data_IF_354622938163
#
_entry.id   IF_354622938163
#
_cell.length_a   1.000
_cell.length_b   1.000
_cell.length_c   1.000
_cell.angle_alpha   90.00
_cell.angle_beta   90.00
_cell.angle_gamma   90.00
#
_symmetry.space_group_name_H-M   'P 1'
#
loop_
_entity.id
_entity.type
_entity.pdbx_description
1 polymer ?
#
# COMPACT_ATOMS: atom_id res chain seq x y z
N UNK A 1 -6.96 -21.38 56.14
CA UNK A 1 -6.95 -20.22 56.98
C UNK A 1 -5.46 -19.27 56.49
N UNK A 2 -4.88 -18.46 56.59
CA UNK A 2 -6.59 -17.19 55.96
C UNK A 2 -5.34 -16.07 55.54
N UNK A 3 -6.27 -15.27 54.49
CA UNK A 3 -5.88 -14.02 53.95
C UNK A 3 -5.11 -13.76 52.56
N UNK A 4 -5.00 -13.40 51.48
CA UNK A 4 -5.66 -12.29 50.99
C UNK A 4 -5.41 -10.93 50.23
N UNK A 5 -5.50 -10.91 49.40
CA UNK A 5 -4.84 -9.66 48.88
C UNK A 5 -5.31 -9.18 47.23
N UNK A 6 -6.61 -8.62 47.12
CA UNK A 6 -6.86 -8.05 45.86
C UNK A 6 -5.84 -6.73 45.29
N UNK A 7 -5.90 -6.93 44.10
CA UNK A 7 -5.66 -5.50 43.13
C UNK A 7 -6.05 -5.62 41.59
N UNK A 8 -7.15 -5.11 41.47
CA UNK A 8 -7.44 -4.88 40.18
C UNK A 8 -7.30 -3.93 39.93
N UNK A 9 -6.46 -3.03 38.68
CA UNK A 9 -6.87 -1.72 38.01
C UNK A 9 -7.18 -1.31 36.72
N UNK A 10 -8.18 -0.59 37.05
CA UNK A 10 -9.03 -0.41 36.07
C UNK A 10 -8.44 1.15 35.40
N UNK A 11 -8.60 1.18 34.29
CA UNK A 11 -8.19 2.10 33.68
C UNK A 11 -9.08 2.93 32.42
N UNK A 12 -9.38 4.12 32.99
CA UNK A 12 -10.65 4.93 32.43
C UNK A 12 -10.30 5.05 31.05
N UNK A 13 -11.99 4.82 30.42
CA UNK A 13 -12.56 5.74 29.22
C UNK A 13 -12.25 6.77 29.39
N UNK A 14 -11.91 7.60 28.00
CA UNK A 14 -11.82 8.78 28.04
C UNK A 14 -13.72 9.36 27.79
N UNK A 15 -13.97 10.42 28.26
CA UNK A 15 -15.01 11.65 27.81
C UNK A 15 -15.09 11.94 26.93
N UNK A 16 -15.79 11.55 25.54
CA UNK A 16 -16.53 11.98 24.60
C UNK A 16 -17.21 13.32 24.70
N UNK A 17 -16.73 14.66 24.53
CA UNK A 17 -17.90 15.83 24.38
C UNK A 17 -19.13 15.51 23.26
N UNK A 18 -19.90 14.93 23.96
CA UNK A 18 -21.17 15.04 23.15
C UNK A 18 -21.37 16.40 22.87
N UNK A 19 -21.36 16.54 21.23
CA UNK A 19 -21.73 17.61 20.62
C UNK A 19 -23.81 17.53 20.61
N UNK A 20 -24.32 18.89 21.88
CA UNK A 20 -25.54 18.16 22.05
C UNK A 20 -26.60 19.23 20.63
N UNK A 21 -26.44 17.96 19.52
CA UNK A 21 -27.69 17.92 18.81
C UNK A 21 -29.07 18.99 19.22
N UNK A 22 -29.79 19.80 18.86
CA UNK A 22 -30.84 20.58 19.28
C UNK A 22 -32.41 19.66 19.79
N UNK A 23 -32.18 18.71 20.51
CA UNK A 23 -33.01 18.22 21.13
C UNK A 23 -34.45 19.15 21.83
N UNK A 24 -34.04 19.81 21.99
CA UNK A 24 -35.70 20.19 22.15
C UNK A 24 -36.55 20.59 21.43
N UNK A 25 -37.89 19.67 21.86
CA UNK A 25 -39.10 19.84 21.42
C UNK A 25 -39.53 21.07 21.16
N UNK A 26 -40.37 21.58 20.31
CA UNK A 26 -40.62 23.10 19.40
C UNK A 26 -42.30 22.67 19.41
N UNK A 27 -42.98 23.17 19.71
CA UNK A 27 -44.08 23.29 18.85
C UNK A 27 -44.77 23.60 17.48
N UNK A 28 -45.19 22.67 16.76
CA UNK A 28 -44.84 22.57 15.31
C UNK A 28 -46.59 22.55 14.67
N UNK A 29 -46.62 23.62 14.24
CA UNK A 29 -48.20 23.64 13.74
C UNK A 29 -47.92 24.09 12.18
N UNK A 30 -48.31 22.93 11.15
CA UNK A 30 -48.11 23.04 9.70
C UNK A 30 -49.41 22.07 9.13
N UNK A 31 -50.61 23.15 8.63
CA UNK A 31 -51.36 22.74 7.61
C UNK A 31 -51.50 21.59 6.97
N UNK A 32 -51.95 20.87 6.29
CA UNK A 32 -52.51 20.30 5.35
C UNK A 32 -52.00 21.22 3.64
N UNK A 33 -51.15 21.04 3.17
CA UNK A 33 -50.72 21.89 2.29
C UNK A 33 -49.70 21.07 1.17
N UNK A 34 -49.20 21.83 -0.15
CA UNK A 34 -48.22 21.53 -1.30
C UNK A 34 -47.01 21.31 -0.08
N UNK A 35 -45.91 20.06 -0.66
CA UNK A 35 -44.62 19.44 0.34
C UNK A 35 -44.04 20.87 0.40
N UNK A 36 -43.58 21.52 -1.10
CA UNK A 36 -42.72 22.28 -1.01
C UNK A 36 -42.89 23.52 0.19
N UNK A 37 -44.48 23.76 0.40
CA UNK A 37 -44.76 25.24 0.98
C UNK A 37 -44.83 24.55 2.54
N UNK A 38 -44.68 23.40 2.92
CA UNK A 38 -45.06 22.76 3.88
C UNK A 38 -43.33 22.72 4.84
N UNK A 39 -42.79 22.19 3.73
CA UNK A 39 -40.78 22.07 4.13
C UNK A 39 -40.42 23.74 4.19
N UNK A 40 -40.78 24.51 3.47
CA UNK A 40 -40.37 25.95 3.90
C UNK A 40 -40.75 26.74 5.55
N UNK A 41 -41.54 26.32 5.68
CA UNK A 41 -42.50 26.66 6.95
C UNK A 41 -41.89 25.76 8.03
N UNK A 42 -41.64 24.58 7.75
CA UNK A 42 -41.33 23.80 9.04
C UNK A 42 -39.49 24.29 8.61
N UNK A 43 -38.64 24.74 7.88
CA UNK A 43 -37.57 25.48 8.36
C UNK A 43 -37.70 26.81 8.43
N UNK A 44 -38.48 27.67 8.63
CA UNK A 44 -38.63 28.60 9.14
C UNK A 44 -38.55 28.59 10.88
N UNK A 45 -40.18 27.50 11.04
CA UNK A 45 -40.47 27.37 12.43
C UNK A 45 -39.18 26.44 13.25
N UNK A 46 -38.18 25.93 12.97
CA UNK A 46 -37.15 24.88 13.68
C UNK A 46 -35.84 25.95 12.88
N UNK A 47 -35.65 26.55 12.73
CA UNK A 47 -34.27 27.05 12.03
C UNK A 47 -33.78 26.20 11.38
N UNK A 48 -34.02 24.65 10.89
CA UNK A 48 -33.32 24.33 10.36
C UNK A 48 -32.91 24.32 8.32
N UNK A 49 -31.84 23.91 7.56
CA UNK A 49 -32.11 23.89 6.38
C UNK A 49 -32.59 23.12 5.49
N UNK A 50 -33.21 22.71 4.88
CA UNK A 50 -33.83 21.80 3.78
C UNK A 50 -33.60 21.91 2.42
N UNK A 51 -32.18 21.31 2.00
CA UNK A 51 -31.89 21.02 0.51
C UNK A 51 -33.24 20.20 -0.15
N UNK A 52 -33.69 20.85 -1.02
CA UNK A 52 -34.59 19.99 -1.77
C UNK A 52 -34.44 20.03 -3.47
N UNK A 53 -34.96 19.02 -3.94
CA UNK A 53 -34.89 19.79 -5.20
C UNK A 53 -36.82 19.81 -5.78
N UNK A 54 -37.14 20.92 -6.52
CA UNK A 54 -37.82 21.04 -6.82
C UNK A 54 -39.03 20.11 -7.64
N UNK A 55 -38.16 18.85 -8.66
CA UNK A 55 -39.13 18.46 -9.28
C UNK A 55 -39.47 16.83 -7.60
N UNK A 56 -38.97 16.60 -6.88
CA UNK A 56 -39.27 15.71 -5.62
C UNK A 56 -40.47 15.87 -5.50
N UNK A 57 -40.32 17.17 -5.10
CA UNK A 57 -41.84 17.85 -4.03
C UNK A 57 -42.85 18.08 -4.82
N UNK A 58 -42.69 18.20 -6.02
CA UNK A 58 -43.82 18.41 -7.15
C UNK A 58 -45.05 17.78 -7.01
N UNK A 59 -46.26 17.81 -6.98
CA UNK A 59 -47.56 17.34 -6.94
C UNK A 59 -47.32 16.35 -5.59
N UNK A 60 -46.44 16.35 -4.50
CA UNK A 60 -47.00 16.00 -3.38
C UNK A 60 -47.20 17.12 -2.40
N UNK A 61 -48.09 16.48 -1.27
CA UNK A 61 -48.95 16.64 -0.41
C UNK A 61 -48.08 16.26 1.21
N UNK A 62 -48.40 17.93 1.93
CA UNK A 62 -47.74 17.34 3.37
C UNK A 62 -49.13 16.96 3.89
N UNK A 63 -48.80 15.75 4.95
CA UNK A 63 -50.55 15.54 6.04
C UNK A 63 -49.96 16.90 7.34
N UNK A 64 -51.02 17.01 8.15
CA UNK A 64 -50.94 17.80 8.97
C UNK A 64 -50.42 17.51 10.07
N UNK A 65 -49.60 18.45 10.71
CA UNK A 65 -48.57 18.13 11.55
C UNK A 65 -48.98 19.37 12.89
N UNK A 66 -49.71 18.97 14.11
CA UNK A 66 -49.77 19.55 15.29
C UNK A 66 -49.14 18.65 16.27
N UNK A 67 -48.44 19.58 17.17
CA UNK A 67 -47.78 18.77 18.27
C UNK A 67 -46.35 19.33 19.00
N UNK A 68 -45.75 18.79 19.74
CA UNK A 68 -44.55 19.24 20.25
C UNK A 68 -43.53 17.85 19.47
N UNK A 69 -42.57 18.36 19.02
CA UNK A 69 -41.78 17.50 17.75
C UNK A 69 -40.36 18.20 18.08
N UNK A 70 -39.75 17.40 17.84
CA UNK A 70 -38.20 17.63 17.38
C UNK A 70 -38.59 17.61 15.85
N UNK A 71 -36.79 19.10 15.43
CA UNK A 71 -37.24 18.99 14.06
C UNK A 71 -36.87 17.61 13.38
N UNK A 72 -35.71 16.96 13.48
CA UNK A 72 -36.21 15.47 12.80
C UNK A 72 -37.11 14.93 12.46
N UNK A 73 -37.76 14.85 13.93
CA UNK A 73 -39.60 13.78 14.22
C UNK A 73 -40.35 14.73 13.27
N UNK A 74 -40.04 15.83 13.43
CA UNK A 74 -41.34 16.87 12.02
C UNK A 74 -41.15 16.43 10.93
N UNK A 75 -39.70 16.92 10.22
CA UNK A 75 -39.34 16.52 9.27
C UNK A 75 -39.70 14.66 8.72
N UNK A 76 -39.55 13.80 9.65
CA UNK A 76 -40.18 12.50 9.28
C UNK A 76 -41.33 12.27 9.02
N UNK A 77 -42.30 12.58 10.05
CA UNK A 77 -43.42 12.92 10.19
C UNK A 77 -44.47 13.98 8.88
N UNK A 78 -43.52 15.00 8.07
CA UNK A 78 -43.72 15.46 7.21
C UNK A 78 -43.52 14.87 5.97
N UNK A 79 -42.49 14.02 5.92
CA UNK A 79 -42.21 13.45 4.68
C UNK A 79 -43.45 11.81 4.32
N UNK A 80 -43.74 12.05 5.76
CA UNK A 80 -44.64 10.36 6.07
C UNK A 80 -46.09 10.23 4.57
N UNK A 81 -45.82 9.22 3.86
CA UNK A 81 -46.70 8.95 2.44
C UNK A 81 -46.12 10.04 1.30
N UNK A 82 -45.19 10.75 1.33
CA UNK A 82 -44.94 11.54 0.48
C UNK A 82 -43.79 10.81 -0.27
N UNK A 83 -43.21 9.26 0.24
CA UNK A 83 -42.13 8.53 -1.00
C UNK A 83 -40.73 9.23 -0.34
N UNK A 84 -40.47 10.50 -0.11
CA UNK A 84 -39.05 10.96 0.51
C UNK A 84 -38.72 10.49 1.78
N UNK A 85 -37.59 10.77 1.55
CA UNK A 85 -36.57 10.26 3.08
C UNK A 85 -35.65 11.60 3.24
N UNK A 86 -35.13 12.60 4.22
CA UNK A 86 -34.45 12.99 4.64
C UNK A 86 -33.20 12.26 5.25
N UNK A 87 -31.99 13.03 4.65
CA UNK A 87 -30.58 12.75 5.20
C UNK A 87 -29.83 13.95 5.52
N UNK A 88 -29.64 13.52 6.60
CA UNK A 88 -28.40 15.07 7.41
C UNK A 88 -27.52 15.28 7.34
N UNK A 89 -27.15 16.30 6.45
CA UNK A 89 -25.84 16.37 5.37
C UNK A 89 -24.69 16.81 6.30
N UNK A 90 -25.42 17.95 7.44
CA UNK A 90 -24.02 18.54 8.58
C UNK A 90 -25.44 18.50 9.65
N UNK A 91 -24.82 19.38 11.03
CA UNK A 91 -26.08 19.37 12.05
C UNK A 91 -26.97 20.30 11.92
N UNK A 92 -28.05 20.24 11.66
CA UNK A 92 -29.03 20.82 11.42
C UNK A 92 -29.02 21.50 9.69
N UNK A 93 -28.55 20.70 8.86
CA UNK A 93 -28.75 20.27 7.63
C UNK A 93 -29.44 19.21 6.92
N UNK A 94 -30.38 19.30 6.34
CA UNK A 94 -31.15 18.39 5.76
C UNK A 94 -31.56 17.93 4.15
N UNK A 95 -31.01 17.15 3.40
CA UNK A 95 -31.16 16.92 2.32
C UNK A 95 -31.92 15.81 2.16
N UNK A 96 -33.09 16.38 0.98
CA UNK A 96 -34.47 15.05 0.52
C UNK A 96 -33.92 14.44 -0.40
N UNK A 97 -34.66 12.92 0.00
CA UNK A 97 -33.97 11.94 -1.49
C UNK A 97 -35.38 10.95 -1.26
N UNK A 98 -35.52 10.46 -2.71
CA UNK A 98 -36.22 9.56 -2.86
C UNK A 98 -36.54 8.68 -1.87
N UNK A 99 -37.36 7.61 -1.01
CA UNK A 99 -37.11 6.53 -0.33
C UNK A 99 -36.71 5.65 -0.29
N UNK A 100 -36.87 5.05 -1.90
CA UNK A 100 -36.64 3.93 -2.70
C UNK A 100 -34.92 4.17 -2.23
N UNK A 101 -34.00 5.33 -2.02
CA UNK A 101 -32.66 5.63 -2.26
C UNK A 101 -32.18 5.19 -0.66
N UNK A 102 -33.31 5.63 -0.08
CA UNK A 102 -32.85 5.09 1.83
C UNK A 102 -33.38 4.04 1.88
N UNK A 103 -33.71 3.41 1.19
CA UNK A 103 -33.16 1.54 1.27
C UNK A 103 -32.10 1.35 1.33
N UNK A 104 -31.44 1.44 2.98
CA UNK A 104 -30.57 0.56 3.35
C UNK A 104 -30.12 -1.04 2.49
N UNK A 105 -29.51 -0.83 1.17
CA UNK A 105 -29.59 -2.25 0.70
C UNK A 105 -28.45 -2.23 1.43
N UNK A 106 -29.26 -3.49 2.35
CA UNK A 106 -28.01 -4.04 3.22
C UNK A 106 -27.72 -5.21 2.92
N UNK A 107 -28.02 -5.51 1.80
CA UNK A 107 -27.13 -6.04 0.56
C UNK A 107 -25.87 -6.68 0.86
N UNK A 108 -24.94 -6.38 0.96
CA UNK A 108 -23.41 -6.03 0.81
C UNK A 108 -23.17 -6.07 -0.61
N UNK A 109 -22.09 -5.34 -0.88
CA UNK A 109 -21.72 -4.10 -2.43
C UNK A 109 -20.44 -5.52 -2.16
N UNK A 110 -20.79 -6.46 -3.05
CA UNK A 110 -19.60 -7.40 -3.56
C UNK A 110 -18.81 -6.45 -4.48
N UNK A 111 -17.52 -5.97 -4.13
CA UNK A 111 -16.56 -5.85 -4.83
C UNK A 111 -15.86 -6.38 -5.59
N UNK A 112 -15.66 -6.24 -6.91
CA UNK A 112 -14.86 -7.22 -7.96
C UNK A 112 -13.48 -7.37 -7.08
N UNK A 113 -13.09 -8.89 -7.16
CA UNK A 113 -11.69 -9.81 -6.55
C UNK A 113 -10.45 -8.74 -7.72
N UNK A 114 -9.96 -8.52 -6.58
CA UNK A 114 -8.31 -8.07 -6.85
C UNK A 114 -7.12 -8.90 -7.01
N UNK A 115 -6.96 -9.35 -8.11
CA UNK A 115 -5.55 -10.42 -8.37
C UNK A 115 -4.82 -9.72 -8.32
N UNK A 116 -3.65 -10.01 -7.36
CA UNK A 116 -2.29 -9.62 -7.24
C UNK A 116 -0.97 -10.39 -7.63
N UNK A 117 -0.68 -10.21 -8.49
CA UNK A 117 0.37 -11.27 -9.28
C UNK A 117 1.69 -10.44 -9.22
N UNK A 118 2.72 -11.56 -8.42
CA UNK A 118 3.69 -11.14 -8.45
C UNK A 118 4.50 -11.33 -9.67
N UNK A 119 5.60 -10.40 -10.20
CA UNK A 119 6.74 -10.71 -10.95
C UNK A 119 8.43 -10.45 -10.58
N UNK A 120 8.41 -11.89 -10.86
CA UNK A 120 9.76 -12.29 -10.14
C UNK A 120 11.12 -11.51 -11.17
N UNK A 121 11.79 -10.86 -10.84
CA UNK A 121 13.17 -10.25 -11.55
C UNK A 121 13.59 -11.48 -12.11
N UNK A 122 14.01 -11.80 -12.99
CA UNK A 122 15.38 -12.25 -13.63
C UNK A 122 16.70 -12.60 -13.00
N UNK A 123 17.03 -11.43 -12.77
CA UNK A 123 18.24 -11.00 -12.18
C UNK A 123 18.23 -10.66 -10.62
N UNK A 124 17.35 -11.22 -9.72
CA UNK A 124 16.97 -11.16 -8.40
C UNK A 124 17.94 -12.42 -8.17
N UNK A 125 18.33 -12.48 -6.50
CA UNK A 125 18.89 -12.81 -5.94
C UNK A 125 18.16 -14.35 -5.56
N UNK A 126 18.54 -15.62 -5.25
CA UNK A 126 17.95 -17.07 -5.77
C UNK A 126 16.77 -17.18 -6.84
N UNK A 127 17.10 -16.82 -7.98
CA UNK A 127 16.65 -16.98 -9.09
C UNK A 127 17.59 -18.49 -9.93
N UNK A 128 17.11 -19.63 -9.18
CA UNK A 128 17.46 -20.89 -9.97
C UNK A 128 17.88 -21.30 -11.73
N UNK A 129 17.46 -19.64 -12.14
CA UNK A 129 17.90 -19.53 -13.57
C UNK A 129 19.71 -19.68 -13.26
N UNK A 130 20.64 -19.88 -14.38
CA UNK A 130 22.05 -19.85 -14.71
C UNK A 130 22.19 -18.42 -15.36
N UNK A 131 21.29 -18.39 -15.90
CA UNK A 131 21.52 -17.39 -16.85
C UNK A 131 21.17 -15.67 -16.09
N UNK A 132 21.82 -15.22 -16.23
CA UNK A 132 21.42 -13.40 -15.89
C UNK A 132 21.64 -12.36 -16.98
N UNK A 133 20.62 -11.78 -17.31
CA UNK A 133 20.49 -10.75 -18.26
C UNK A 133 21.36 -9.03 -18.13
N UNK A 134 21.58 -8.69 -16.68
CA UNK A 134 22.13 -7.41 -16.17
C UNK A 134 23.39 -7.63 -16.02
N UNK A 135 23.88 -6.72 -15.85
CA UNK A 135 25.27 -6.53 -14.90
C UNK A 135 25.55 -5.21 -14.43
N UNK A 136 26.73 -4.84 -13.85
CA UNK A 136 27.16 -3.36 -13.05
C UNK A 136 27.81 -3.29 -13.38
N UNK A 137 28.82 -4.40 -13.33
CA UNK A 137 30.23 -3.72 -12.96
C UNK A 137 31.26 -3.02 -14.14
N UNK A 138 31.05 -2.96 -15.27
CA UNK A 138 30.99 -2.29 -16.22
C UNK A 138 31.37 -0.65 -16.08
N UNK A 139 29.99 -0.69 -15.63
CA UNK A 139 29.61 1.02 -15.93
C UNK A 139 28.99 1.61 -14.45
N UNK A 140 29.21 0.64 -13.54
CA UNK A 140 28.34 1.39 -12.37
C UNK A 140 26.78 1.41 -12.55
N UNK A 141 26.57 1.00 -13.07
CA UNK A 141 25.04 1.17 -13.74
C UNK A 141 24.55 -0.48 -14.25
N UNK A 142 23.01 -0.77 -13.76
CA UNK A 142 22.78 -2.06 -14.18
C UNK A 142 22.02 -2.05 -15.10
N UNK A 143 23.26 -2.44 -16.24
CA UNK A 143 22.57 -2.48 -17.66
C UNK A 143 22.31 -3.81 -18.31
N UNK A 144 21.31 -3.93 -19.21
CA UNK A 144 21.23 -5.18 -19.86
C UNK A 144 23.24 -5.55 -20.50
N UNK A 145 23.19 -7.19 -20.40
CA UNK A 145 24.77 -7.36 -20.98
C UNK A 145 24.46 -7.10 -22.85
N UNK A 146 23.65 -7.15 -23.05
CA UNK A 146 23.38 -6.78 -24.50
C UNK A 146 23.85 -5.36 -25.08
N UNK A 147 23.80 -4.53 -24.27
CA UNK A 147 23.66 -2.90 -24.61
C UNK A 147 25.33 -2.66 -23.74
N UNK A 148 25.71 -3.44 -23.04
CA UNK A 148 26.87 -3.19 -22.40
C UNK A 148 27.83 -3.26 -22.97
N UNK A 149 29.41 -2.03 -23.40
CA UNK A 149 30.14 -1.85 -24.33
C UNK A 149 31.75 -2.70 -23.60
N UNK A 150 31.43 -3.81 -23.07
CA UNK A 150 32.37 -4.72 -22.48
C UNK A 150 32.16 -5.89 -22.09
N UNK A 151 33.04 -7.04 -22.62
CA UNK A 151 32.74 -7.92 -21.92
C UNK A 151 32.37 -8.69 -20.36
N UNK A 152 31.55 -8.69 -20.17
CA UNK A 152 31.15 -9.50 -18.71
C UNK A 152 30.64 -10.48 -18.59
N UNK A 153 31.12 -11.36 -17.91
CA UNK A 153 30.58 -12.97 -17.25
C UNK A 153 29.80 -12.97 -15.89
N UNK A 154 28.68 -13.34 -16.29
CA UNK A 154 28.35 -13.24 -14.34
C UNK A 154 27.96 -14.78 -14.38
N UNK A 155 28.28 -15.07 -13.34
CA UNK A 155 28.56 -16.35 -12.51
C UNK A 155 27.07 -16.52 -11.07
N UNK A 156 25.51 -16.73 -11.64
CA UNK A 156 24.90 -16.15 -10.32
C UNK A 156 24.87 -17.79 -9.20
N UNK A 157 23.90 -16.84 -8.29
CA UNK A 157 23.95 -17.84 -7.40
C UNK A 157 23.66 -19.39 -7.20
N UNK A 158 22.95 -19.61 -7.78
CA UNK A 158 22.42 -20.92 -8.30
C UNK A 158 22.97 -21.45 -8.52
N UNK A 159 24.48 -21.09 -9.75
CA UNK A 159 25.58 -21.76 -10.18
C UNK A 159 26.45 -22.23 -8.82
N UNK A 160 26.87 -21.00 -8.02
CA UNK A 160 27.20 -21.13 -6.98
C UNK A 160 27.65 -22.05 -5.72
N UNK A 161 25.37 -22.05 -5.32
CA UNK A 161 25.16 -23.30 -4.35
C UNK A 161 25.38 -24.60 -5.26
N UNK A 162 24.85 -25.03 -6.51
CA UNK A 162 24.86 -26.40 -7.00
C UNK A 162 26.35 -26.95 -6.97
N UNK A 163 27.49 -25.72 -7.18
CA UNK A 163 28.58 -26.18 -7.42
C UNK A 163 29.56 -26.18 -5.81
N UNK A 164 28.64 -26.23 -5.09
CA UNK A 164 29.53 -25.96 -3.62
C UNK A 164 30.39 -24.93 -3.22
N UNK A 165 30.29 -23.99 -3.96
CA UNK A 165 31.41 -22.98 -4.35
C UNK A 165 31.75 -22.44 -2.98
N UNK A 166 33.09 -22.14 -2.24
CA UNK A 166 33.23 -21.62 -0.84
C UNK A 166 34.23 -20.15 -1.45
N UNK A 167 35.29 -20.21 -2.57
CA UNK A 167 35.72 -19.57 -2.88
C UNK A 167 35.51 -18.74 -3.63
N UNK A 168 36.35 -17.43 -4.91
CA UNK A 168 36.09 -17.00 -6.15
C UNK A 168 36.91 -17.95 -6.93
N UNK A 169 37.49 -19.18 -6.63
CA UNK A 169 38.40 -19.92 -7.89
C UNK A 169 37.45 -20.64 -8.00
N UNK A 170 36.69 -21.12 -7.24
CA UNK A 170 35.49 -22.00 -7.64
C UNK A 170 34.49 -21.45 -8.21
N UNK A 171 33.99 -20.81 -8.41
CA UNK A 171 33.35 -20.00 -9.00
C UNK A 171 33.44 -19.28 -10.46
N UNK A 172 34.83 -19.20 -10.47
CA UNK A 172 35.24 -18.77 -11.99
C UNK A 172 36.01 -19.67 -12.64
N UNK A 173 35.89 -20.85 -12.37
CA UNK A 173 36.67 -22.41 -13.15
C UNK A 173 35.98 -22.64 -14.06
N UNK A 174 34.06 -22.13 -14.26
CA UNK A 174 33.86 -22.14 -15.62
C UNK A 174 33.87 -20.99 -16.37
N UNK A 175 34.40 -20.06 -15.98
CA UNK A 175 34.51 -18.81 -16.95
C UNK A 175 35.52 -18.44 -17.54
N UNK A 176 34.72 -18.45 -19.48
CA UNK A 176 36.01 -18.74 -20.21
C UNK A 176 37.14 -17.47 -19.91
N UNK A 177 38.17 -17.97 -20.67
CA UNK A 177 39.21 -17.18 -20.51
C UNK A 177 39.67 -16.34 -19.11
N UNK A 178 39.23 -16.87 -18.13
CA UNK A 178 40.11 -16.46 -16.77
C UNK A 178 40.80 -18.25 -16.20
N UNK A 179 41.78 -17.91 -16.24
CA UNK A 179 42.88 -19.12 -14.95
C UNK A 179 43.08 -18.57 -13.75
N UNK A 180 43.58 -19.26 -12.67
CA UNK A 180 44.06 -18.97 -11.59
C UNK A 180 45.55 -18.33 -11.90
N UNK A 181 46.14 -17.40 -11.29
CA UNK A 181 46.96 -16.35 -11.00
C UNK A 181 48.12 -16.76 -10.14
N UNK A 182 48.78 -16.18 -9.73
CA UNK A 182 50.01 -16.67 -8.89
C UNK A 182 49.31 -16.34 -7.15
N UNK A 183 49.41 -16.72 -6.38
CA UNK A 183 48.45 -17.36 -5.11
C UNK A 183 48.82 -17.04 -3.91
N UNK A 184 50.91 -17.22 -3.57
CA UNK A 184 51.60 -17.02 -2.68
C UNK A 184 51.12 -18.19 -1.81
N UNK A 185 51.32 -19.67 -2.71
CA UNK A 185 50.68 -21.21 -1.27
C UNK A 185 49.28 -21.11 -0.92
N UNK A 186 48.02 -20.10 -1.70
CA UNK A 186 46.57 -19.80 -1.61
C UNK A 186 46.52 -18.67 -0.23
N UNK A 187 47.64 -18.06 0.12
CA UNK A 187 47.48 -16.66 0.82
C UNK A 187 46.50 -15.59 0.40
N UNK A 188 46.71 -15.87 -1.31
CA UNK A 188 46.37 -14.84 -1.34
C UNK A 188 45.26 -15.30 -3.24
N UNK A 189 44.41 -14.41 -3.90
CA UNK A 189 43.61 -14.91 -4.82
C UNK A 189 44.23 -13.91 -5.95
N UNK A 190 44.63 -14.12 -7.42
CA UNK A 190 45.07 -13.80 -8.52
C UNK A 190 44.75 -14.56 -9.13
N UNK A 191 44.21 -13.96 -10.53
CA UNK A 191 43.90 -14.29 -11.83
C UNK A 191 44.05 -13.83 -13.04
N UNK A 192 44.47 -14.75 -14.13
CA UNK A 192 45.13 -14.38 -15.12
C UNK A 192 43.28 -14.19 -15.87
N UNK A 193 43.31 -13.03 -16.95
CA UNK A 193 42.15 -12.93 -17.70
C UNK A 193 42.68 -12.46 -19.15
N UNK A 194 42.23 -13.44 -19.91
CA UNK A 194 42.85 -13.05 -21.63
C UNK A 194 44.41 -13.02 -21.34
N UNK A 195 44.95 -13.63 -20.54
CA UNK A 195 46.59 -13.86 -20.33
C UNK A 195 47.16 -12.75 -19.63
N UNK A 196 46.26 -11.86 -18.97
CA UNK A 196 46.70 -10.63 -18.37
C UNK A 196 46.28 -11.15 -16.74
N UNK A 197 47.55 -10.88 -15.69
CA UNK A 197 47.47 -10.68 -14.78
C UNK A 197 46.53 -9.72 -13.90
N UNK A 198 45.07 -10.23 -13.28
CA UNK A 198 44.61 -9.08 -12.29
C UNK A 198 45.05 -8.26 -11.51
N UNK A 199 46.28 -8.78 -10.84
CA UNK A 199 47.13 -7.71 -10.42
C UNK A 199 46.14 -7.52 -8.65
N UNK A 200 45.48 -8.80 -8.40
CA UNK A 200 44.49 -8.43 -6.75
C UNK A 200 43.69 -7.52 -7.11
N UNK A 201 42.81 -7.11 -8.36
CA UNK A 201 41.92 -6.42 -8.51
C UNK A 201 40.93 -6.83 -8.46
N UNK A 202 40.43 -7.15 -7.18
CA UNK A 202 39.01 -7.58 -6.71
C UNK A 202 37.71 -6.62 -6.34
N UNK A 203 36.65 -6.63 -6.83
CA UNK A 203 36.04 -5.96 -5.68
C UNK A 203 34.77 -6.90 -5.12
N UNK A 204 34.38 -5.96 -4.35
CA UNK A 204 32.79 -6.41 -3.22
C UNK A 204 31.95 -5.10 -3.79
N UNK A 205 31.03 -5.43 -4.18
CA UNK A 205 30.14 -4.37 -4.23
C UNK A 205 30.64 -3.08 -4.93
N UNK A 206 31.55 -3.23 -6.02
CA UNK A 206 31.79 -2.12 -6.55
C UNK A 206 33.13 -1.31 -6.01
N UNK A 207 33.49 -1.53 -4.86
CA UNK A 207 34.81 -1.24 -3.90
C UNK A 207 35.83 -2.16 -4.45
N UNK A 208 36.81 -1.59 -4.25
CA UNK A 208 38.05 -2.49 -4.40
C UNK A 208 38.55 -2.95 -2.56
N UNK A 209 38.56 -4.12 -2.49
CA UNK A 209 38.46 -4.72 -1.59
C UNK A 209 40.12 -5.03 -1.45
N UNK A 210 40.87 -5.22 -0.12
CA UNK A 210 41.97 -5.20 0.27
C UNK A 210 42.76 -6.12 -0.24
N UNK A 211 44.17 -5.58 -0.60
CA UNK A 211 45.25 -6.99 -1.28
C UNK A 211 45.36 -7.90 -0.09
N UNK A 212 45.44 -9.46 -0.80
CA UNK A 212 46.02 -10.39 -0.26
C UNK A 212 44.91 -10.92 0.86
N UNK A 213 43.74 -10.81 0.76
CA UNK A 213 42.99 -11.76 1.66
C UNK A 213 41.94 -12.29 0.73
N UNK A 214 41.16 -13.92 0.86
CA UNK A 214 40.48 -14.23 0.48
C UNK A 214 38.83 -13.79 0.58
N UNK A 215 38.07 -14.12 -0.78
CA UNK A 215 37.00 -13.74 -0.33
C UNK A 215 35.95 -15.16 -0.03
N UNK A 216 35.19 -14.79 1.07
CA UNK A 216 34.34 -16.13 1.41
C UNK A 216 32.82 -15.74 0.51
N UNK A 217 32.56 -16.95 -0.41
CA UNK A 217 31.22 -16.78 -1.52
C UNK A 217 30.13 -16.81 -0.55
N UNK A 218 29.62 -17.04 0.85
CA UNK A 218 28.86 -17.54 1.54
C UNK A 218 28.22 -16.14 1.52
N UNK A 219 27.90 -14.88 1.81
CA UNK A 219 27.09 -13.90 1.83
C UNK A 219 26.81 -12.95 -0.02
N UNK A 220 27.62 -13.62 -1.04
CA UNK A 220 27.26 -13.42 -2.14
C UNK A 220 26.41 -13.87 -3.14
N UNK A 221 25.58 -12.73 -3.77
CA UNK A 221 24.36 -13.12 -4.55
C UNK A 221 25.29 -13.80 -5.85
N UNK A 222 26.38 -13.24 -7.01
CA UNK A 222 26.93 -13.41 -7.78
C UNK A 222 28.03 -13.03 -7.89
N UNK A 223 28.84 -13.56 -8.80
CA UNK A 223 30.10 -13.10 -9.10
C UNK A 223 30.34 -12.78 -10.81
N UNK A 224 30.76 -11.38 -10.75
CA UNK A 224 30.71 -10.77 -11.87
C UNK A 224 32.01 -10.73 -12.35
N UNK A 225 32.45 -11.11 -13.71
CA UNK A 225 34.23 -11.10 -14.57
C UNK A 225 33.81 -10.10 -15.49
N UNK A 226 34.18 -8.81 -15.25
CA UNK A 226 34.53 -8.32 -16.48
C UNK A 226 36.25 -8.19 -16.99
N UNK A 227 35.92 -8.61 -18.14
CA UNK A 227 37.22 -8.84 -19.36
C UNK A 227 37.21 -7.69 -20.07
N UNK A 228 38.89 -7.56 -19.92
CA UNK A 228 38.89 -6.29 -20.61
C UNK A 228 39.88 -5.46 -20.07
N UNK A 229 40.69 -3.83 -20.75
CA UNK A 229 41.30 -3.08 -19.98
C UNK A 229 40.67 -2.25 -19.06
N UNK A 230 40.68 -2.12 -17.62
CA UNK A 230 39.37 -1.82 -17.36
C UNK A 230 40.50 -0.67 -16.03
N UNK A 231 40.16 0.72 -16.01
CA UNK A 231 40.67 1.20 -14.85
C UNK A 231 39.87 1.59 -13.59
N UNK A 232 38.85 1.19 -13.13
CA UNK A 232 38.42 1.01 -12.51
C UNK A 232 38.59 0.79 -11.16
#
# INVERSE_FOLDING_TARGET
MLFGCILSLWIMAATHASAQATQQGVDIYIDAQPLGQAITQLAEQTGILIGTDASLVANKQSPLISGRYTAEQAIMQLLKGSGLSAIESAPGQYTLIASSDTRSNSDPVKLPEVRVTGFMDPDAPGNPSYTRTNASTATRVDLPLMITPASVQVVPQAVLEDQQAIQIEDAVKNVSGVSPGFSFGGMSQSFMVRGFETGFASFRDGFRFPLATKFSLANISRVEVLKGATTN
#
